data_IF_251276254184
#
_entry.id   IF_251276254184
#
_cell.length_a   1.000
_cell.length_b   1.000
_cell.length_c   1.000
_cell.angle_alpha   90.00
_cell.angle_beta   90.00
_cell.angle_gamma   90.00
#
_symmetry.space_group_name_H-M   'P 1'
#
loop_
_entity.id
_entity.type
_entity.pdbx_description
1 polymer ?
#
# COMPACT_ATOMS: atom_id res chain seq x y z
N UNK A 1 4.44 -7.25 -28.76
CA UNK A 1 4.65 -7.97 -30.10
C UNK A 1 3.75 -8.49 -31.38
N UNK A 2 2.77 -8.98 -30.75
CA UNK A 2 1.29 -9.16 -31.45
C UNK A 2 1.04 -8.08 -32.41
N UNK A 3 0.40 -6.38 -32.12
CA UNK A 3 0.69 -5.43 -33.48
C UNK A 3 1.55 -5.48 -33.97
N UNK A 4 2.87 -5.55 -33.71
CA UNK A 4 4.30 -5.47 -34.94
C UNK A 4 3.96 -6.63 -35.73
N UNK A 5 3.47 -8.16 -35.25
CA UNK A 5 3.51 -9.50 -35.97
C UNK A 5 2.01 -9.24 -36.92
N UNK A 6 1.33 -7.96 -36.61
CA UNK A 6 0.06 -7.79 -37.30
C UNK A 6 -1.54 -8.78 -36.35
N UNK A 7 -1.04 -9.68 -35.70
CA UNK A 7 -1.66 -10.22 -35.38
C UNK A 7 -2.97 -9.84 -34.25
N UNK A 8 -2.51 -8.46 -33.87
CA UNK A 8 -3.83 -8.03 -32.93
C UNK A 8 -3.48 -6.14 -33.86
N UNK A 9 -4.32 -5.84 -33.86
CA UNK A 9 -4.11 -4.35 -35.09
C UNK A 9 -5.22 -3.08 -34.00
N UNK A 10 -5.89 -3.54 -33.84
CA UNK A 10 -7.11 -2.74 -32.85
C UNK A 10 -7.13 -2.91 -31.35
N UNK A 11 -6.27 -2.01 -30.68
CA UNK A 11 -6.22 -2.70 -29.11
C UNK A 11 -6.81 -1.12 -28.41
N UNK A 12 -7.97 -1.36 -27.46
CA UNK A 12 -7.93 -0.72 -26.34
C UNK A 12 -7.32 -1.31 -25.17
N UNK A 13 -6.73 0.06 -24.38
CA UNK A 13 -6.56 -0.62 -23.27
C UNK A 13 -7.55 0.43 -21.88
N UNK A 14 -8.21 -0.68 -21.39
CA UNK A 14 -9.17 0.34 -20.07
C UNK A 14 -8.33 0.03 -18.71
N UNK A 15 -8.68 1.46 -18.16
CA UNK A 15 -8.10 1.38 -16.52
C UNK A 15 -9.62 2.12 -15.73
N UNK A 16 -9.05 2.38 -14.73
CA UNK A 16 -9.78 3.21 -13.64
C UNK A 16 -9.70 4.71 -13.66
N UNK A 17 -8.51 4.64 -13.97
CA UNK A 17 -7.82 6.54 -12.94
C UNK A 17 -7.21 7.05 -14.30
N UNK A 18 -6.99 7.80 -14.39
CA UNK A 18 -5.91 8.83 -15.45
C UNK A 18 -4.69 8.59 -15.47
N UNK A 19 -3.95 8.29 -13.79
CA UNK A 19 -2.73 8.29 -13.14
C UNK A 19 -2.20 6.92 -14.34
N UNK A 20 -3.13 5.67 -14.39
CA UNK A 20 -2.80 4.56 -15.18
C UNK A 20 -2.86 4.77 -16.35
N UNK A 21 -3.72 5.86 -16.91
CA UNK A 21 -3.39 6.21 -18.42
C UNK A 21 -2.62 6.76 -18.94
N UNK A 22 -1.30 7.34 -17.87
CA UNK A 22 -0.82 8.77 -18.50
C UNK A 22 0.41 7.58 -18.34
N UNK A 23 0.81 6.87 -16.89
CA UNK A 23 2.10 6.04 -16.94
C UNK A 23 1.87 5.22 -17.93
N UNK A 24 0.85 3.89 -18.57
CA UNK A 24 1.23 3.54 -19.24
C UNK A 24 1.36 3.63 -20.80
N UNK A 25 0.87 5.19 -20.38
CA UNK A 25 1.24 6.08 -22.13
C UNK A 25 2.83 5.95 -22.36
N UNK A 26 3.30 6.64 -20.72
CA UNK A 26 4.28 7.18 -21.13
C UNK A 26 5.55 6.26 -21.43
N UNK A 27 5.40 5.09 -20.44
CA UNK A 27 6.23 4.07 -20.33
C UNK A 27 5.89 3.00 -20.79
N UNK A 28 5.20 1.99 -20.92
CA UNK A 28 4.88 0.72 -21.49
C UNK A 28 4.19 0.72 -22.74
N UNK A 29 3.24 1.20 -23.67
CA UNK A 29 2.72 2.01 -24.95
C UNK A 29 3.59 3.01 -25.68
N UNK A 30 4.85 3.97 -24.91
CA UNK A 30 5.67 4.83 -25.70
C UNK A 30 6.15 4.23 -27.25
N UNK A 31 6.32 3.03 -27.49
CA UNK A 31 6.42 2.37 -28.93
C UNK A 31 5.73 2.10 -29.63
N UNK A 32 3.87 2.71 -29.58
CA UNK A 32 3.29 2.73 -30.10
C UNK A 32 3.03 4.66 -31.01
N UNK A 33 3.45 5.66 -30.30
CA UNK A 33 4.02 6.62 -30.50
C UNK A 33 2.53 7.24 -31.55
N UNK A 34 2.62 7.75 -32.52
CA UNK A 34 1.21 8.54 -33.66
C UNK A 34 0.48 7.19 -33.80
N UNK A 35 0.83 5.94 -33.48
CA UNK A 35 -0.61 4.78 -33.61
C UNK A 35 -1.53 5.02 -32.53
N UNK A 36 -1.04 6.06 -31.77
CA UNK A 36 -1.95 5.64 -30.04
C UNK A 36 -2.76 7.28 -29.40
N UNK A 37 -3.94 6.83 -29.29
CA UNK A 37 -4.80 7.88 -28.90
C UNK A 37 -5.60 7.55 -27.43
N UNK A 38 -5.37 8.82 -26.31
CA UNK A 38 -6.82 8.56 -25.32
C UNK A 38 -7.55 9.32 -25.69
N UNK A 39 -8.51 8.44 -25.14
CA UNK A 39 -10.48 8.60 -25.64
C UNK A 39 -10.61 10.02 -24.60
N UNK A 40 -10.71 10.69 -24.93
CA UNK A 40 -11.23 11.98 -24.04
C UNK A 40 -12.51 12.76 -24.20
N UNK A 41 -13.68 13.00 -22.89
CA UNK A 41 -14.31 14.10 -23.57
C UNK A 41 -15.42 13.00 -24.34
N UNK A 42 -15.31 11.78 -24.34
CA UNK A 42 -16.25 10.95 -25.10
C UNK A 42 -16.42 11.23 -26.82
N UNK A 43 -15.11 11.47 -26.96
CA UNK A 43 -14.94 11.81 -28.71
C UNK A 43 -13.87 11.24 -28.97
N UNK A 44 -14.27 9.93 -30.18
CA UNK A 44 -13.65 9.24 -30.84
C UNK A 44 -12.99 9.79 -32.17
N UNK A 45 -11.72 9.26 -31.87
CA UNK A 45 -10.94 9.12 -33.49
C UNK A 45 -10.84 8.00 -34.12
N UNK A 46 -11.69 7.48 -35.21
CA UNK A 46 -11.18 5.98 -35.19
C UNK A 46 -10.33 6.13 -36.24
N UNK A 47 -8.98 6.70 -36.57
CA UNK A 47 -7.96 6.80 -37.28
C UNK A 47 -6.37 6.21 -36.50
N UNK A 48 -7.05 6.05 -35.29
CA UNK A 48 -5.96 5.52 -34.54
C UNK A 48 -5.92 3.79 -34.61
N UNK A 49 -4.91 3.27 -34.19
CA UNK A 49 -4.56 1.57 -34.25
C UNK A 49 -4.99 1.39 -32.45
N UNK A 50 -4.58 1.64 -31.35
CA UNK A 50 -4.55 1.73 -30.01
C UNK A 50 -5.24 3.31 -29.48
N UNK A 51 -6.05 2.29 -28.53
CA UNK A 51 -6.81 3.63 -27.26
C UNK A 51 -6.90 3.11 -25.98
N UNK A 52 -6.05 4.30 -25.11
CA UNK A 52 -6.50 4.40 -24.01
C UNK A 52 -7.58 5.03 -23.23
N UNK A 53 -8.91 4.27 -22.46
CA UNK A 53 -9.62 5.44 -22.30
C UNK A 53 -9.89 4.61 -20.61
N UNK A 54 -10.58 5.09 -20.08
CA UNK A 54 -11.29 4.65 -18.53
C UNK A 54 -12.11 4.09 -18.87
N UNK A 55 -12.68 3.43 -17.91
CA UNK A 55 -13.87 2.09 -18.35
C UNK A 55 -15.28 3.48 -18.29
N UNK A 56 -15.12 4.35 -16.79
CA UNK A 56 -16.32 5.22 -16.74
C UNK A 56 -16.37 6.15 -17.66
N UNK A 57 -15.41 6.50 -18.69
CA UNK A 57 -15.26 7.34 -19.55
C UNK A 57 -16.16 7.32 -20.91
N UNK A 58 -16.27 5.55 -21.13
CA UNK A 58 -16.41 5.16 -22.40
C UNK A 58 -18.01 5.01 -22.12
N UNK A 59 -18.19 4.33 -20.81
CA UNK A 59 -19.83 4.41 -20.39
C UNK A 59 -20.92 5.94 -20.02
N UNK A 60 -21.51 5.53 -20.48
CA UNK A 60 -22.38 7.35 -19.97
C UNK A 60 -23.55 6.40 -18.82
N UNK A 61 -24.21 7.52 -18.41
CA UNK A 61 -25.13 7.28 -17.17
C UNK A 61 -26.63 6.66 -17.54
N UNK A 62 -26.69 6.72 -19.02
CA UNK A 62 -27.97 6.53 -20.20
C UNK A 62 -27.35 6.00 -21.11
N UNK A 63 -28.41 4.40 -21.71
CA UNK A 63 -27.54 3.94 -22.83
C UNK A 63 -27.04 4.60 -24.21
N UNK A 64 -27.68 5.89 -24.24
CA UNK A 64 -27.58 6.44 -25.53
C UNK A 64 -26.06 7.48 -25.25
N UNK A 65 -25.64 7.10 -24.45
CA UNK A 65 -24.30 7.91 -23.78
C UNK A 65 -23.42 7.30 -23.97
N UNK A 66 -23.49 6.20 -23.74
CA UNK A 66 -22.22 5.08 -24.40
C UNK A 66 -21.57 5.29 -25.46
N UNK A 67 -20.27 6.08 -25.28
CA UNK A 67 -19.34 6.26 -26.23
C UNK A 67 -18.59 5.49 -26.97
N UNK A 68 -18.43 4.10 -26.07
CA UNK A 68 -18.31 2.69 -26.83
C UNK A 68 -19.14 2.07 -27.66
N UNK A 69 -20.35 3.08 -28.12
CA UNK A 69 -21.51 2.39 -29.32
C UNK A 69 -20.78 3.13 -30.84
N UNK A 70 -20.13 4.01 -30.16
CA UNK A 70 -19.54 4.90 -31.45
C UNK A 70 -18.91 4.15 -32.04
N UNK A 71 -17.78 2.89 -31.90
CA UNK A 71 -17.24 2.07 -32.51
C UNK A 71 -18.30 0.84 -33.15
N UNK A 72 -17.93 -0.04 -34.54
CA UNK A 72 -18.17 -1.35 -34.72
C UNK A 72 -18.24 -2.36 -33.47
N UNK A 73 -19.05 -3.47 -33.01
CA UNK A 73 -18.82 -4.62 -32.96
C UNK A 73 -17.72 -4.69 -32.69
N UNK A 74 -17.19 -5.16 -34.17
CA UNK A 74 -15.98 -5.67 -34.49
C UNK A 74 -14.84 -4.66 -34.53
N UNK A 75 -14.20 -3.73 -34.27
CA UNK A 75 -13.58 -2.30 -34.05
C UNK A 75 -12.37 -3.12 -33.53
N UNK A 76 -12.29 -3.82 -32.94
CA UNK A 76 -11.10 -3.94 -31.20
C UNK A 76 -10.90 -5.41 -31.63
N UNK A 77 -9.85 -5.83 -31.88
CA UNK A 77 -9.03 -7.17 -31.92
C UNK A 77 -8.58 -7.77 -30.55
N UNK A 78 -8.07 -6.67 -29.37
CA UNK A 78 -7.78 -6.85 -28.49
C UNK A 78 -8.05 -5.70 -27.62
N UNK A 79 -8.52 -6.48 -26.32
CA UNK A 79 -9.13 -5.63 -25.48
C UNK A 79 -8.29 -5.86 -23.95
N UNK A 80 -7.51 -4.94 -23.04
CA UNK A 80 -7.10 -5.45 -21.89
C UNK A 80 -7.31 -4.19 -20.75
N UNK A 81 -7.59 -5.03 -19.99
CA UNK A 81 -8.43 -4.33 -18.65
C UNK A 81 -7.21 -4.32 -17.52
N UNK A 82 -6.51 -2.85 -17.27
CA UNK A 82 -6.45 -3.21 -15.79
C UNK A 82 -6.96 -3.25 -14.41
N UNK A 83 -6.43 -3.62 -13.74
CA UNK A 83 -6.75 -3.61 -12.14
C UNK A 83 -7.87 -4.41 -12.37
N UNK A 84 -8.91 -5.06 -13.10
CA UNK A 84 -9.88 -5.80 -13.47
C UNK A 84 -10.77 -6.17 -12.36
N UNK A 85 -10.12 -6.46 -11.18
CA UNK A 85 -10.89 -6.61 -10.20
C UNK A 85 -11.66 -5.57 -9.22
N UNK A 86 -11.25 -4.39 -10.16
CA UNK A 86 -12.31 -3.09 -9.47
C UNK A 86 -13.18 -2.81 -10.23
N UNK A 87 -14.22 -2.35 -10.05
CA UNK A 87 -15.76 -2.47 -10.67
C UNK A 87 -16.36 -4.09 -9.81
N UNK A 88 -17.27 -3.83 -9.50
CA UNK A 88 -18.27 -5.02 -9.03
C UNK A 88 -18.40 -6.02 -10.75
N UNK A 89 -18.24 -7.25 -10.02
CA UNK A 89 -18.10 -8.37 -11.13
C UNK A 89 -19.84 -8.55 -11.44
N UNK A 90 -20.63 -7.86 -10.99
CA UNK A 90 -22.03 -7.41 -10.88
C UNK A 90 -22.13 -7.19 -12.58
N UNK A 91 -23.38 -8.33 -13.22
CA UNK A 91 -23.57 -8.37 -14.96
C UNK A 91 -24.14 -6.27 -15.68
N UNK A 92 -24.01 -5.99 -14.48
CA UNK A 92 -23.85 -4.26 -14.85
C UNK A 92 -22.74 -3.28 -14.57
N UNK A 93 -21.58 -3.77 -14.39
CA UNK A 93 -20.15 -3.34 -14.10
C UNK A 93 -19.88 -2.71 -15.51
N UNK A 94 -19.93 -1.29 -15.42
CA UNK A 94 -19.10 0.10 -16.77
C UNK A 94 -18.47 -1.02 -18.00
N UNK A 95 -17.32 -1.69 -17.04
CA UNK A 95 -16.47 -2.47 -17.73
C UNK A 95 -17.49 -3.83 -18.63
N UNK A 96 -17.77 -4.25 -17.52
CA UNK A 96 -19.06 -5.86 -18.54
C UNK A 96 -19.28 -5.38 -19.76
N UNK A 97 -19.97 -4.53 -19.79
CA UNK A 97 -20.76 -3.92 -20.66
C UNK A 97 -20.22 -3.59 -21.70
N UNK A 98 -19.00 -3.04 -21.93
CA UNK A 98 -17.82 -2.93 -22.79
C UNK A 98 -17.93 -4.28 -23.66
N UNK A 99 -17.34 -5.18 -22.81
CA UNK A 99 -16.88 -6.29 -23.02
C UNK A 99 -17.50 -7.38 -23.91
N UNK A 100 -18.78 -7.12 -23.05
CA UNK A 100 -20.20 -7.53 -24.16
C UNK A 100 -20.15 -7.18 -25.39
N UNK A 101 -20.16 -5.61 -25.22
CA UNK A 101 -20.61 -5.59 -26.64
C UNK A 101 -19.40 -5.76 -27.72
N UNK A 102 -18.03 -5.81 -27.72
CA UNK A 102 -16.86 -6.58 -28.18
C UNK A 102 -16.71 -7.63 -27.97
N UNK A 103 -17.89 -8.72 -28.19
CA UNK A 103 -17.44 -10.29 -27.72
C UNK A 103 -16.57 -10.52 -28.60
N UNK A 104 -16.38 -10.24 -30.09
CA UNK A 104 -15.44 -11.01 -30.70
C UNK A 104 -13.87 -10.45 -30.82
N UNK A 105 -13.53 -9.47 -29.74
CA UNK A 105 -12.46 -9.57 -29.35
C UNK A 105 -11.57 -10.01 -28.23
N UNK A 106 -10.52 -10.49 -28.85
CA UNK A 106 -9.82 -11.28 -26.78
C UNK A 106 -9.46 -10.33 -25.58
N UNK A 107 -9.86 -10.73 -24.88
CA UNK A 107 -10.10 -10.01 -23.63
C UNK A 107 -9.01 -10.55 -22.80
N UNK A 108 -8.21 -10.08 -21.87
CA UNK A 108 -7.16 -10.25 -21.24
C UNK A 108 -7.41 -9.25 -20.13
N UNK A 109 -7.78 -9.47 -18.86
CA UNK A 109 -7.90 -8.63 -17.83
C UNK A 109 -6.30 -9.12 -17.00
N UNK A 110 -5.48 -7.61 -16.27
CA UNK A 110 -4.54 -7.61 -15.15
C UNK A 110 -5.14 -7.34 -13.66
N UNK A 111 -4.80 -8.03 -13.30
CA UNK A 111 -4.76 -7.47 -11.69
C UNK A 111 -3.94 -8.28 -10.60
N UNK A 112 -2.92 -7.30 -10.05
CA UNK A 112 -1.80 -7.82 -8.80
C UNK A 112 -3.14 -8.45 -7.56
N UNK A 113 -4.31 -8.63 -7.43
CA UNK A 113 -4.66 -9.47 -7.00
C UNK A 113 -6.44 -10.01 -7.32
N UNK A 114 -6.12 -11.27 -7.58
CA UNK A 114 -7.54 -11.71 -7.86
C UNK A 114 -8.50 -11.69 -6.64
N UNK A 115 -9.51 -11.41 -7.07
CA UNK A 115 -10.83 -11.13 -5.77
C UNK A 115 -11.26 -12.66 -5.80
N UNK A 116 -11.23 -13.68 -4.98
CA UNK A 116 -12.17 -14.69 -4.56
C UNK A 116 -12.92 -14.28 -3.59
N UNK A 117 -13.84 -13.37 -3.93
CA UNK A 117 -15.20 -13.09 -2.45
C UNK A 117 -16.85 -13.96 -3.24
N UNK A 118 -17.03 -14.67 -2.34
CA UNK A 118 -18.33 -15.55 -2.52
C UNK A 118 -19.48 -14.81 -3.06
N UNK A 119 -18.82 -13.59 -3.63
CA UNK A 119 -20.39 -12.63 -4.33
C UNK A 119 -19.69 -12.52 -5.46
N UNK A 120 -18.31 -12.59 -5.74
CA UNK A 120 -17.71 -12.12 -7.26
C UNK A 120 -16.39 -12.75 -7.54
N UNK A 121 -16.63 -13.27 -8.48
CA UNK A 121 -15.54 -14.03 -8.96
C UNK A 121 -15.14 -12.95 -10.43
N UNK A 122 -13.84 -12.73 -10.18
CA UNK A 122 -12.97 -12.51 -11.87
C UNK A 122 -12.51 -13.82 -12.91
N UNK A 123 -12.43 -14.58 -12.03
CA UNK A 123 -12.54 -16.33 -12.53
C UNK A 123 -13.58 -16.75 -13.44
N UNK A 124 -15.14 -16.05 -12.72
CA UNK A 124 -16.33 -16.00 -13.17
C UNK A 124 -16.24 -15.71 -15.00
N UNK A 125 -15.64 -14.56 -15.36
CA UNK A 125 -15.51 -14.01 -16.55
C UNK A 125 -14.92 -14.17 -17.41
N UNK A 126 -13.52 -14.20 -16.45
CA UNK A 126 -11.84 -14.85 -17.52
C UNK A 126 -11.60 -16.09 -17.30
N UNK A 127 -12.35 -16.76 -16.46
CA UNK A 127 -11.70 -18.19 -16.43
C UNK A 127 -10.68 -18.05 -15.10
N UNK A 128 -10.10 -18.80 -14.99
CA UNK A 128 -8.57 -19.73 -14.64
C UNK A 128 -7.04 -18.58 -14.53
N UNK A 129 -6.44 -17.68 -13.25
CA UNK A 129 -5.34 -17.16 -14.52
C UNK A 129 -4.44 -17.85 -14.95
N UNK A 130 -4.51 -17.32 -16.66
CA UNK A 130 -3.36 -17.75 -17.87
C UNK A 130 -2.01 -17.92 -16.96
N UNK A 131 -1.63 -16.56 -16.29
CA UNK A 131 -0.73 -16.50 -15.80
C UNK A 131 -0.58 -16.00 -14.31
N UNK A 132 0.53 -16.34 -13.31
CA UNK A 132 0.61 -15.52 -12.19
C UNK A 132 2.00 -15.58 -11.83
N UNK A 133 3.03 -14.35 -11.14
CA UNK A 133 3.64 -13.54 -11.06
C UNK A 133 3.65 -12.93 -9.53
N UNK A 134 4.12 -14.13 -8.74
CA UNK A 134 4.02 -13.32 -7.84
C UNK A 134 5.08 -12.82 -6.86
N UNK A 135 5.07 -11.93 -5.88
CA UNK A 135 6.06 -11.32 -4.99
C UNK A 135 7.64 -12.03 -4.86
N UNK A 136 7.16 -13.07 -4.60
CA UNK A 136 8.47 -13.91 -4.30
C UNK A 136 8.82 -14.49 -5.30
N UNK A 137 8.48 -14.95 -6.67
CA UNK A 137 8.30 -14.95 -7.94
C UNK A 137 9.68 -13.59 -8.40
N UNK A 138 8.92 -12.13 -8.09
CA UNK A 138 9.65 -11.20 -8.77
C UNK A 138 10.83 -11.08 -7.41
N UNK A 139 10.79 -11.30 -6.64
CA UNK A 139 12.31 -11.35 -5.67
C UNK A 139 13.51 -12.47 -5.89
N UNK A 140 13.22 -13.42 -6.13
CA UNK A 140 14.08 -14.95 -6.49
C UNK A 140 14.19 -14.73 -8.15
N UNK A 141 13.44 -14.12 -8.79
CA UNK A 141 14.24 -13.84 -10.36
C UNK A 141 14.93 -12.20 -9.93
N UNK A 142 14.99 -11.80 -9.13
CA UNK A 142 15.87 -10.22 -8.64
C UNK A 142 15.38 -8.93 -9.49
N UNK A 143 13.67 -8.92 -10.07
CA UNK A 143 13.04 -7.86 -10.58
C UNK A 143 12.81 -7.12 -9.49
N UNK A 144 12.30 -7.84 -8.14
CA UNK A 144 11.63 -6.81 -6.82
C UNK A 144 12.75 -7.06 -5.83
N UNK A 145 12.56 -5.75 -5.47
CA UNK A 145 13.15 -5.67 -4.03
C UNK A 145 12.78 -6.27 -2.51
N UNK A 146 13.40 -7.37 -2.24
CA UNK A 146 13.26 -8.08 -0.54
C UNK A 146 12.64 -6.92 0.19
N UNK A 147 12.60 -7.21 1.33
CA UNK A 147 12.21 -6.30 2.65
C UNK A 147 12.01 -6.88 3.52
N UNK A 148 12.18 -5.82 4.97
CA UNK A 148 12.20 -6.26 6.16
C UNK A 148 10.77 -5.79 6.52
N UNK A 149 10.55 -6.59 8.24
CA UNK A 149 9.49 -5.85 8.42
C UNK A 149 10.00 -5.58 10.28
N UNK A 150 9.81 -4.32 10.97
CA UNK A 150 9.86 -3.49 11.89
C UNK A 150 8.73 -3.57 12.79
N UNK A 151 8.21 -4.27 13.44
CA UNK A 151 7.00 -3.94 14.29
C UNK A 151 7.17 -3.39 16.13
N UNK A 152 5.86 -2.30 15.56
CA UNK A 152 5.68 -1.82 16.59
C UNK A 152 4.71 -1.91 17.63
N UNK A 153 4.78 -2.08 18.50
CA UNK A 153 3.39 -2.49 19.41
C UNK A 153 3.13 -1.13 20.57
N UNK A 154 2.65 -0.33 20.29
CA UNK A 154 2.21 0.47 21.22
C UNK A 154 1.20 -0.29 22.68
N UNK A 155 1.75 0.21 23.94
CA UNK A 155 1.05 0.28 24.79
C UNK A 155 -0.69 -0.12 24.67
N UNK A 156 -1.30 1.17 24.75
CA UNK A 156 -2.91 1.51 24.14
C UNK A 156 -3.16 0.35 23.00
N UNK A 157 -2.59 0.32 22.30
CA UNK A 157 -3.19 -0.49 21.08
C UNK A 157 -3.20 -2.47 20.71
N UNK A 158 -2.00 -2.62 22.54
CA UNK A 158 -2.31 -4.27 22.96
C UNK A 158 -2.90 -4.25 24.48
N UNK A 159 -3.29 -3.22 24.98
CA UNK A 159 -3.90 -3.28 26.83
C UNK A 159 -5.49 -2.92 26.12
N UNK A 160 -5.44 -1.92 25.22
CA UNK A 160 -6.89 -1.23 24.90
C UNK A 160 -6.67 0.50 25.88
N UNK A 161 -7.41 1.16 25.16
CA UNK A 161 -7.49 2.58 26.43
C UNK A 161 -9.21 2.25 26.81
N UNK A 162 -8.57 2.88 28.60
CA UNK A 162 -10.18 2.77 28.89
C UNK A 162 -10.56 4.47 29.54
N UNK A 163 -10.95 5.32 29.23
CA UNK A 163 -11.05 6.55 29.81
C UNK A 163 -11.41 6.53 31.46
N UNK A 164 -10.83 7.39 31.78
CA UNK A 164 -10.81 7.38 33.57
C UNK A 164 -12.47 8.05 33.68
N UNK A 165 -13.00 7.28 34.86
CA UNK A 165 -14.43 8.55 34.92
C UNK A 165 -13.83 9.91 35.35
N UNK A 166 -15.36 10.38 34.70
CA UNK A 166 -15.02 11.81 34.13
C UNK A 166 -14.54 12.39 33.16
N UNK A 167 -13.51 11.53 32.30
CA UNK A 167 -12.51 11.98 31.35
C UNK A 167 -13.53 12.83 30.33
N UNK A 168 -13.39 13.74 30.01
CA UNK A 168 -14.05 14.70 28.73
C UNK A 168 -13.14 14.77 27.59
N UNK A 169 -13.45 14.70 26.45
CA UNK A 169 -12.33 15.28 25.19
C UNK A 169 -12.17 16.59 24.97
N UNK A 170 -11.56 16.96 24.10
CA UNK A 170 -11.27 18.27 23.71
C UNK A 170 -12.31 19.27 23.38
N UNK A 171 -13.59 18.91 23.19
CA UNK A 171 -14.77 19.71 23.26
C UNK A 171 -15.50 19.83 24.83
N UNK A 172 -14.74 19.11 25.97
CA UNK A 172 -15.83 19.08 26.57
C UNK A 172 -16.73 18.05 27.10
N UNK A 173 -17.05 17.34 26.01
CA UNK A 173 -18.11 16.26 26.14
C UNK A 173 -17.22 15.12 26.57
N UNK A 174 -18.38 14.34 27.72
CA UNK A 174 -18.01 12.85 28.00
C UNK A 174 -17.57 11.74 27.01
N UNK A 175 -16.63 11.53 27.09
CA UNK A 175 -15.97 10.24 26.76
C UNK A 175 -16.64 9.13 27.28
N UNK A 176 -17.16 8.26 26.16
CA UNK A 176 -17.81 6.76 26.71
C UNK A 176 -17.07 6.00 27.74
N UNK A 177 -17.79 5.48 28.71
CA UNK A 177 -17.06 4.39 29.36
C UNK A 177 -17.16 3.38 29.03
N UNK A 178 -16.15 3.05 28.02
CA UNK A 178 -15.84 1.16 27.61
C UNK A 178 -14.30 0.97 27.17
N UNK A 179 -13.98 -0.21 26.95
CA UNK A 179 -12.41 0.01 26.28
C UNK A 179 -12.43 0.15 24.52
N UNK A 180 -11.72 1.13 24.43
CA UNK A 180 -11.24 1.44 22.99
C UNK A 180 -9.98 0.65 22.25
N UNK A 181 -10.22 -0.20 21.50
CA UNK A 181 -9.04 -1.38 21.29
C UNK A 181 -8.36 -0.10 19.78
N UNK A 182 -7.30 -0.97 19.32
CA UNK A 182 -6.60 -0.80 17.93
C UNK A 182 -7.78 -0.36 16.86
N UNK A 183 -9.06 -0.95 16.52
CA UNK A 183 -9.90 -0.93 15.55
C UNK A 183 -10.58 0.71 15.94
N UNK A 184 -10.97 1.63 17.20
CA UNK A 184 -11.47 2.04 17.49
C UNK A 184 -10.09 3.50 17.18
N UNK A 185 -8.76 3.11 17.07
CA UNK A 185 -8.08 4.57 17.20
C UNK A 185 -7.99 4.94 15.83
N UNK A 186 -7.92 6.60 15.61
CA UNK A 186 -7.73 7.21 14.57
C UNK A 186 -9.28 7.28 13.69
N UNK A 187 -10.77 6.51 14.18
CA UNK A 187 -11.67 5.96 13.04
C UNK A 187 -12.91 6.89 14.54
N UNK A 188 -12.88 6.28 15.78
CA UNK A 188 -13.70 6.73 16.47
C UNK A 188 -13.21 7.86 17.59
N UNK A 189 -11.80 7.12 17.91
CA UNK A 189 -11.84 7.59 18.84
C UNK A 189 -10.04 8.03 18.44
N UNK A 190 -9.71 9.19 18.73
CA UNK A 190 -8.17 10.06 18.74
C UNK A 190 -7.54 10.16 20.01
N UNK A 191 -6.00 10.19 19.97
CA UNK A 191 -5.18 10.03 20.71
C UNK A 191 -4.11 10.36 20.03
N UNK A 192 -3.88 11.67 20.21
CA UNK A 192 -2.87 12.97 19.79
C UNK A 192 -1.30 12.18 20.23
N UNK A 193 -1.01 11.81 21.55
CA UNK A 193 0.25 11.40 21.99
C UNK A 193 0.78 10.11 21.25
N UNK A 194 -0.91 9.11 20.69
CA UNK A 194 -0.53 7.92 19.76
C UNK A 194 0.39 8.25 18.70
N UNK A 195 -0.27 9.60 17.74
CA UNK A 195 0.23 10.13 16.71
C UNK A 195 1.80 10.46 16.75
N UNK A 196 1.99 11.09 18.09
CA UNK A 196 3.31 11.55 18.03
C UNK A 196 4.29 10.49 18.47
N UNK A 197 4.18 9.34 19.13
CA UNK A 197 5.14 8.55 19.46
C UNK A 197 5.54 7.67 17.96
N UNK A 198 4.24 7.31 17.11
CA UNK A 198 4.41 6.66 15.73
C UNK A 198 5.74 8.04 15.13
N UNK A 199 5.08 8.94 15.20
CA UNK A 199 6.42 9.67 14.89
C UNK A 199 7.48 10.13 14.83
N UNK A 200 7.61 9.56 16.47
CA UNK A 200 8.67 9.90 17.26
C UNK A 200 9.80 8.61 16.52
N UNK A 201 9.05 7.43 16.71
CA UNK A 201 9.89 5.73 16.21
C UNK A 201 10.22 6.18 14.71
N UNK A 202 9.41 6.36 13.93
CA UNK A 202 9.24 7.15 12.50
C UNK A 202 10.74 7.58 12.22
N UNK A 203 10.90 8.43 13.17
CA UNK A 203 12.14 9.86 12.81
C UNK A 203 13.28 9.30 13.47
N UNK A 204 13.40 8.25 14.77
CA UNK A 204 14.47 7.29 15.21
C UNK A 204 14.75 6.83 14.03
N UNK A 205 13.92 5.45 13.55
CA UNK A 205 14.59 5.29 12.51
C UNK A 205 14.96 5.88 11.25
N UNK A 206 14.46 6.57 10.94
CA UNK A 206 15.30 7.49 9.76
C UNK A 206 16.46 7.81 10.39
N UNK A 207 16.59 8.43 11.68
CA UNK A 207 17.77 9.30 11.98
C UNK A 207 19.01 7.98 11.91
N UNK A 208 18.77 6.49 12.33
CA UNK A 208 19.82 5.47 12.16
C UNK A 208 20.35 4.80 10.60
N UNK A 209 19.04 5.12 9.85
CA UNK A 209 18.78 4.62 8.54
C UNK A 209 19.50 6.01 7.67
N UNK A 210 18.75 6.79 7.11
CA UNK A 210 19.05 7.52 6.00
C UNK A 210 17.73 8.85 6.47
N UNK A 211 17.80 9.59 6.75
CA UNK A 211 17.11 10.85 6.82
C UNK A 211 16.45 11.85 5.70
N UNK A 212 16.91 11.21 4.25
CA UNK A 212 15.67 11.64 3.33
C UNK A 212 15.46 9.90 2.62
N UNK A 213 15.32 9.07 3.25
CA UNK A 213 14.80 7.97 2.14
C UNK A 213 13.35 8.09 2.00
N UNK A 214 12.94 8.40 1.13
CA UNK A 214 11.49 8.43 0.18
C UNK A 214 11.16 7.65 1.49
N UNK A 215 10.11 7.68 2.13
CA UNK A 215 9.01 7.32 2.50
C UNK A 215 7.17 7.60 2.41
N UNK A 216 6.90 6.87 2.60
CA UNK A 216 5.24 6.56 2.27
C UNK A 216 4.74 6.27 4.04
N UNK A 217 3.63 7.20 4.35
CA UNK A 217 3.35 6.54 5.43
C UNK A 217 1.61 6.82 5.61
N UNK A 218 0.79 5.24 5.12
CA UNK A 218 -0.18 5.14 4.80
C UNK A 218 -1.30 5.19 6.59
N UNK A 219 -2.23 6.54 6.66
CA UNK A 219 -3.24 6.53 7.82
C UNK A 219 -4.13 6.12 7.14
N UNK A 220 -5.24 6.15 8.66
CA UNK A 220 -6.58 6.04 8.62
C UNK A 220 -7.49 6.16 7.55
N UNK A 221 -7.60 7.94 7.50
CA UNK A 221 -7.70 8.85 6.80
C UNK A 221 -7.36 10.06 6.00
N UNK A 222 -8.00 11.39 5.93
CA UNK A 222 -7.32 12.44 5.87
C UNK A 222 -6.76 13.03 6.88
N UNK A 223 -7.63 12.98 7.77
CA UNK A 223 -7.60 13.78 8.64
C UNK A 223 -6.32 13.52 9.96
N UNK A 224 -6.29 11.80 9.83
CA UNK A 224 -4.64 11.66 10.43
C UNK A 224 -3.41 11.95 9.60
N UNK A 225 -3.92 11.65 8.45
CA UNK A 225 -3.01 12.09 7.27
C UNK A 225 -1.96 13.36 7.43
N UNK A 226 -3.08 14.01 8.09
CA UNK A 226 -2.66 15.92 8.31
C UNK A 226 -2.14 15.45 9.49
N UNK A 227 -2.85 15.06 10.60
CA UNK A 227 -1.92 14.98 12.31
C UNK A 227 -0.77 14.23 12.01
N UNK A 228 -0.39 12.99 11.38
CA UNK A 228 1.01 12.68 11.25
C UNK A 228 1.87 13.40 10.72
N UNK A 229 0.99 14.38 9.32
CA UNK A 229 2.03 14.77 8.48
C UNK A 229 2.93 15.89 9.97
N UNK A 230 1.98 16.74 10.59
CA UNK A 230 2.33 17.83 11.54
C UNK A 230 3.29 17.08 12.48
N UNK A 231 2.60 16.30 13.47
CA UNK A 231 3.52 15.26 14.06
C UNK A 231 5.07 15.20 13.60
N UNK A 232 5.12 14.26 12.35
CA UNK A 232 6.99 13.79 11.55
C UNK A 232 7.60 15.38 11.49
N UNK A 233 6.69 16.71 11.00
CA UNK A 233 7.32 17.83 10.87
C UNK A 233 8.02 17.94 11.93
N UNK A 234 7.30 18.60 13.25
CA UNK A 234 7.67 18.20 14.51
C UNK A 234 8.73 17.68 15.61
N UNK A 235 8.85 16.78 14.64
CA UNK A 235 9.97 15.62 14.97
C UNK A 235 11.30 16.12 14.60
N UNK A 236 10.81 16.37 13.41
CA UNK A 236 12.20 16.84 12.15
C UNK A 236 12.36 18.32 11.74
N UNK A 237 11.96 19.00 12.93
CA UNK A 237 11.79 20.97 12.85
C UNK A 237 12.84 21.29 11.96
N UNK A 238 14.16 20.60 11.95
CA UNK A 238 15.72 21.37 11.59
C UNK A 238 14.86 21.09 10.31
N UNK A 239 15.43 20.40 9.54
CA UNK A 239 14.63 19.67 7.96
C UNK A 239 13.46 20.46 7.47
N UNK A 240 12.52 20.75 8.36
CA UNK A 240 11.07 21.08 8.20
C UNK A 240 11.40 22.65 7.82
N UNK A 241 12.12 23.31 8.63
CA UNK A 241 12.48 24.60 8.78
C UNK A 241 13.40 25.15 6.96
N UNK A 242 13.90 24.04 7.26
CA UNK A 242 15.16 24.06 6.07
C UNK A 242 13.98 24.18 4.43
N UNK A 243 13.22 23.15 4.54
CA UNK A 243 12.00 23.28 3.10
C UNK A 243 10.88 22.28 4.13
N UNK A 244 10.26 22.96 3.37
CA UNK A 244 8.54 22.56 4.37
C UNK A 244 8.13 21.31 3.47
N UNK A 245 8.50 20.95 2.59
CA UNK A 245 8.62 20.27 1.05
C UNK A 245 8.80 18.48 2.02
N UNK A 246 9.64 18.55 3.03
CA UNK A 246 10.14 17.46 3.85
C UNK A 246 9.34 16.75 3.86
N UNK A 247 8.21 17.24 5.00
CA UNK A 247 6.85 16.30 5.18
C UNK A 247 5.67 16.51 4.51
N UNK A 248 5.48 15.99 3.21
CA UNK A 248 3.48 16.59 2.94
C UNK A 248 3.00 15.68 2.63
N UNK A 249 1.41 16.17 2.86
CA UNK A 249 0.52 15.35 2.79
C UNK A 249 -0.01 15.20 1.29
N UNK A 250 -0.22 13.70 1.08
CA UNK A 250 -0.32 13.87 -0.51
C UNK A 250 -1.98 13.04 -0.23
N UNK A 251 -3.04 13.48 -0.12
CA UNK A 251 -3.88 13.35 -0.40
C UNK A 251 -5.43 13.45 -0.93
N UNK A 252 -6.16 13.25 -1.46
CA UNK A 252 -7.15 13.43 -2.77
C UNK A 252 -7.85 14.50 -3.04
N UNK A 253 -8.01 15.21 -1.42
CA UNK A 253 -8.59 16.43 -1.09
C UNK A 253 -7.33 17.61 -1.14
N UNK A 254 -6.40 17.71 -1.02
CA UNK A 254 -4.84 18.52 -0.86
C UNK A 254 -4.53 18.50 -2.63
N UNK A 255 -4.73 19.55 -2.95
CA UNK A 255 -4.38 20.01 -4.16
C UNK A 255 -3.03 20.68 -4.06
N UNK A 256 -2.41 21.21 -3.26
CA UNK A 256 -1.00 20.99 -3.27
C UNK A 256 -0.22 19.54 -3.35
N UNK A 257 -0.11 18.87 -2.46
CA UNK A 257 -0.10 17.44 -2.60
C UNK A 257 -0.29 16.25 -3.63
N UNK A 258 -1.21 16.56 -4.13
CA UNK A 258 -1.22 16.00 -5.48
C UNK A 258 -0.56 16.38 -6.49
N UNK A 259 0.19 17.88 -6.60
CA UNK A 259 0.97 18.55 -7.20
C UNK A 259 2.46 18.11 -7.19
N UNK A 260 2.23 17.58 -6.05
CA UNK A 260 3.90 17.16 -5.88
C UNK A 260 4.24 15.69 -5.52
N UNK A 261 3.01 14.99 -5.90
CA UNK A 261 3.13 13.57 -6.31
C UNK A 261 3.89 13.01 -7.69
N UNK A 262 3.90 14.10 -8.60
CA UNK A 262 4.80 13.95 -9.76
C UNK A 262 6.25 14.36 -8.90
N UNK A 263 6.49 15.04 -8.35
CA UNK A 263 7.97 15.33 -7.54
C UNK A 263 8.11 13.98 -6.32
N UNK A 264 7.45 13.72 -6.14
CA UNK A 264 7.56 12.31 -4.98
C UNK A 264 8.35 11.00 -6.15
N UNK A 265 6.95 10.86 -7.11
CA UNK A 265 7.74 9.71 -7.77
C UNK A 265 8.93 10.10 -8.64
N UNK A 266 9.74 11.19 -9.37
CA UNK A 266 10.58 11.17 -9.96
C UNK A 266 12.23 11.18 -8.38
N UNK A 267 12.40 10.30 -9.83
CA UNK A 267 13.79 9.63 -8.27
C UNK A 267 15.17 11.12 -8.18
N UNK A 268 14.64 12.00 -9.63
CA UNK A 268 15.61 13.29 -9.59
C UNK A 268 15.39 14.05 -8.70
N UNK A 269 14.14 14.06 -8.03
CA UNK A 269 14.14 15.14 -6.75
C UNK A 269 13.86 14.95 -5.73
N UNK A 270 14.67 15.43 -5.25
CA UNK A 270 14.52 15.20 -3.39
C UNK A 270 13.35 15.52 -2.40
N UNK A 271 12.53 16.36 -2.99
CA UNK A 271 11.30 16.88 -2.49
C UNK A 271 10.56 16.42 -3.19
N UNK A 272 9.07 16.21 -2.37
CA UNK A 272 8.80 15.55 -1.01
C UNK A 272 9.74 14.10 -0.53
N UNK A 273 10.28 14.29 0.91
CA UNK A 273 11.11 13.32 1.64
C UNK A 273 10.03 12.11 2.05
N UNK A 274 9.17 12.71 2.67
CA UNK A 274 8.26 11.54 3.77
C UNK A 274 6.68 12.28 3.32
N UNK A 275 5.78 11.41 2.62
CA UNK A 275 4.32 11.47 1.89
C UNK A 275 3.43 10.65 3.30
N UNK A 276 2.72 11.30 3.93
CA UNK A 276 1.65 11.48 4.74
C UNK A 276 -0.15 10.71 3.89
N UNK A 277 -0.31 9.78 3.64
CA UNK A 277 -1.18 9.59 3.03
C UNK A 277 -2.51 8.23 3.48
N UNK A 278 -3.71 8.49 2.76
CA UNK A 278 -4.76 7.74 2.99
C UNK A 278 -4.93 6.82 1.84
N UNK A 279 -5.15 7.05 1.10
CA UNK A 279 -5.42 6.29 0.12
C UNK A 279 -5.08 6.29 -1.50
N UNK A 280 -4.57 7.77 -1.41
CA UNK A 280 -4.22 8.30 -2.84
C UNK A 280 -3.01 7.21 -3.90
N UNK A 281 -1.98 7.23 -2.62
CA UNK A 281 -1.14 6.43 -3.32
C UNK A 281 -1.07 5.12 -2.90
N UNK A 282 -2.29 4.80 -2.52
CA UNK A 282 -2.20 2.60 -2.26
C UNK A 282 -2.46 2.50 -4.03
N UNK A 283 -2.63 2.94 -4.82
CA UNK A 283 -2.43 2.15 -6.13
C UNK A 283 -2.03 3.33 -7.37
N UNK A 284 -1.94 3.03 -8.21
CA UNK A 284 -1.23 4.07 -9.63
C UNK A 284 0.13 5.05 -9.30
N UNK A 285 0.69 4.64 -7.82
CA UNK A 285 2.30 5.34 -8.22
C UNK A 285 3.41 4.50 -8.11
N UNK A 286 4.27 4.67 -9.33
CA UNK A 286 5.81 3.99 -9.04
C UNK A 286 6.41 5.06 -8.48
N UNK A 287 6.33 4.63 -7.26
CA UNK A 287 7.66 5.43 -6.63
C UNK A 287 9.02 4.77 -6.31
N UNK A 288 9.53 4.10 -7.55
CA UNK A 288 10.75 4.16 -7.52
C UNK A 288 12.18 3.56 -6.80
N UNK A 289 11.71 4.79 -5.99
CA UNK A 289 12.84 5.25 -4.89
C UNK A 289 12.63 4.94 -3.31
N UNK A 290 11.14 4.51 -3.22
CA UNK A 290 10.70 4.50 -1.64
C UNK A 290 11.08 3.28 -1.15
N UNK A 291 12.16 3.87 -0.01
CA UNK A 291 12.68 2.90 0.87
C UNK A 291 12.03 2.81 2.25
N UNK A 292 11.07 3.26 2.66
CA UNK A 292 10.90 2.79 3.79
C UNK A 292 9.13 3.06 3.50
N UNK A 293 8.01 1.99 4.25
CA UNK A 293 6.97 2.01 4.03
C UNK A 293 6.25 2.18 5.54
N UNK A 294 5.24 2.90 6.04
CA UNK A 294 4.52 3.12 7.54
C UNK A 294 3.39 2.65 7.37
N UNK A 295 3.08 1.55 7.82
CA UNK A 295 1.90 0.73 8.30
C UNK A 295 0.92 1.66 9.42
N UNK A 296 0.10 2.62 9.45
CA UNK A 296 -0.73 3.45 10.67
C UNK A 296 -2.02 3.27 10.09
N UNK A 297 -2.00 2.55 9.54
CA UNK A 297 -3.61 2.37 8.86
C UNK A 297 -4.59 0.71 9.54
N UNK A 298 -5.58 0.90 9.75
CA UNK A 298 -6.46 -0.32 9.70
C UNK A 298 -6.28 -0.46 8.28
N UNK A 299 -5.93 -1.84 8.05
CA UNK A 299 -6.20 -2.80 6.89
C UNK A 299 -6.79 -3.57 6.67
N UNK A 300 -8.26 -3.43 5.88
CA UNK A 300 -8.81 -4.95 6.08
C UNK A 300 -9.03 -5.61 4.46
N UNK A 301 -8.15 -5.58 4.16
CA UNK A 301 -8.02 -6.57 2.99
C UNK A 301 -6.83 -6.68 2.23
N UNK A 302 -6.43 -8.01 2.01
CA UNK A 302 -5.28 -8.38 1.45
C UNK A 302 -5.16 -7.49 -0.04
N UNK A 303 -5.81 -7.29 -0.64
CA UNK A 303 -5.82 -6.64 -1.99
C UNK A 303 -4.96 -5.11 -1.68
N UNK A 304 -5.71 -4.50 -0.71
CA UNK A 304 -4.96 -3.37 -0.55
C UNK A 304 -3.97 -3.38 0.57
N UNK A 305 -3.36 -4.08 0.92
CA UNK A 305 -2.39 -4.66 1.44
C UNK A 305 -1.42 -4.87 0.25
N UNK A 306 -1.45 -5.53 -0.59
CA UNK A 306 -0.37 -6.20 -1.68
C UNK A 306 -0.13 -4.80 -2.44
N UNK A 307 -1.42 -4.25 -2.58
CA UNK A 307 -1.03 -3.14 -3.40
C UNK A 307 -0.01 -1.77 -2.27
N UNK A 308 -0.38 -1.73 -1.19
CA UNK A 308 0.40 -0.85 -0.39
C UNK A 308 2.50 -1.27 -0.63
N UNK A 309 2.09 -2.77 0.09
CA UNK A 309 3.47 -3.56 -0.67
C UNK A 309 4.41 -2.68 -1.43
N UNK A 310 3.34 -3.43 -2.77
CA UNK A 310 3.85 -3.19 -4.32
C UNK A 310 4.75 -1.72 -4.67
N UNK A 311 4.16 -0.72 -3.44
CA UNK A 311 4.93 0.59 -3.89
C UNK A 311 6.21 0.76 -3.42
N UNK A 312 7.18 -0.16 -2.40
CA UNK A 312 8.34 -0.93 -1.97
C UNK A 312 9.07 -1.27 -3.35
N UNK A 313 8.33 -2.27 -3.98
CA UNK A 313 9.13 -3.64 -4.36
C UNK A 313 9.82 -2.88 -5.71
N UNK A 314 10.16 -1.94 -6.47
CA UNK A 314 10.88 -1.36 -7.35
C UNK A 314 12.28 -1.38 -6.88
N UNK A 315 13.40 -1.98 -7.62
CA UNK A 315 14.53 -2.02 -7.31
C UNK A 315 15.42 -0.79 -8.74
N UNK A 316 16.17 0.00 -7.63
CA UNK A 316 16.41 1.09 -8.03
C UNK A 316 18.21 0.96 -7.87
N UNK A 317 18.98 0.44 -8.13
CA UNK A 317 20.28 0.64 -8.16
C UNK A 317 20.84 1.94 -8.24
N UNK A 318 20.98 2.78 -9.00
CA UNK A 318 21.24 4.05 -9.45
C UNK A 318 21.51 5.05 -8.25
N UNK A 319 20.20 4.93 -7.28
CA UNK A 319 19.86 5.90 -6.40
C UNK A 319 19.69 4.41 -5.11
N UNK A 320 20.60 3.65 -5.02
CA UNK A 320 20.64 2.65 -3.91
C UNK A 320 19.79 2.35 -3.29
N UNK A 321 18.55 1.93 -3.98
CA UNK A 321 17.33 1.05 -3.43
C UNK A 321 17.07 -0.50 -3.83
N UNK A 322 18.26 -1.10 -3.18
CA UNK A 322 18.24 -2.51 -3.26
C UNK A 322 16.91 -3.39 -2.41
N UNK A 323 16.54 -2.75 -1.23
CA UNK A 323 16.06 -3.22 -0.45
C UNK A 323 14.79 -1.81 -0.29
N UNK A 324 13.19 -2.29 0.60
CA UNK A 324 12.44 -1.61 1.78
C UNK A 324 12.47 -2.54 3.06
N UNK A 325 11.82 -1.29 3.70
CA UNK A 325 11.83 -1.63 4.92
C UNK A 325 9.86 -1.02 5.22
N UNK A 326 9.69 -1.74 6.19
CA UNK A 326 8.11 -1.71 6.21
C UNK A 326 8.30 -1.51 7.86
N UNK A 327 7.75 -0.55 8.63
CA UNK A 327 7.18 -0.07 9.83
C UNK A 327 5.58 -0.59 9.84
N UNK A 328 5.40 -1.23 10.79
CA UNK A 328 4.26 -1.59 10.87
C UNK A 328 3.91 -1.83 12.26
N UNK A 329 2.61 -0.26 13.03
CA UNK A 329 2.35 -0.24 13.97
C UNK A 329 0.52 -0.67 14.09
N UNK A 330 0.59 -1.44 13.22
CA UNK A 330 -1.01 -1.95 13.40
C UNK A 330 -0.92 -3.69 13.35
N UNK A 331 0.21 -4.35 13.32
CA UNK A 331 0.31 -5.62 13.18
C UNK A 331 -0.34 -5.96 11.52
N UNK A 332 -0.49 -5.11 10.48
CA UNK A 332 -0.85 -5.70 9.38
C UNK A 332 -0.52 -6.88 8.76
N UNK A 333 0.81 -6.49 9.25
CA UNK A 333 1.72 -7.58 8.04
C UNK A 333 1.48 -9.32 8.86
N UNK A 334 1.20 -9.21 10.38
CA UNK A 334 0.93 -10.82 11.12
C UNK A 334 -0.92 -11.16 9.97
N UNK A 335 -2.25 -10.00 9.85
CA UNK A 335 -2.74 -10.73 9.39
C UNK A 335 -3.09 -11.10 8.10
N UNK A 336 -1.92 -10.83 7.52
CA UNK A 336 -1.70 -10.73 6.09
C UNK A 336 -0.12 -11.71 5.68
N UNK A 337 0.27 -12.22 6.19
CA UNK A 337 0.96 -13.24 6.18
C UNK A 337 0.68 -14.56 4.95
N UNK A 338 1.24 -14.11 4.08
CA UNK A 338 0.64 -15.52 3.24
C UNK A 338 1.77 -15.91 2.63
N UNK A 339 1.55 -17.59 2.74
CA UNK A 339 3.32 -18.38 2.13
C UNK A 339 3.20 -17.87 1.29
N UNK A 340 2.25 -18.13 -0.03
CA UNK A 340 2.31 -18.46 -1.03
C UNK A 340 2.36 -16.79 -1.89
N UNK A 341 2.29 -15.62 -1.07
CA UNK A 341 2.76 -14.55 -1.71
C UNK A 341 4.17 -14.53 -1.53
N UNK A 342 4.36 -13.95 0.22
CA UNK A 342 5.35 -14.04 0.95
C UNK A 342 6.68 -14.85 0.95
N UNK A 343 6.25 -15.78 0.83
CA UNK A 343 7.30 -17.30 1.40
C UNK A 343 7.12 -17.32 2.87
N UNK A 344 7.80 -18.32 3.67
CA UNK A 344 7.90 -18.74 5.12
C UNK A 344 8.65 -17.65 5.43
N UNK A 345 8.17 -17.14 6.80
CA UNK A 345 8.03 -15.38 7.70
C UNK A 345 9.86 -16.71 8.31
N UNK A 346 10.90 -15.28 7.99
CA UNK A 346 11.92 -16.01 8.78
C UNK A 346 12.41 -15.38 10.08
N UNK A 347 12.70 -15.23 11.07
CA UNK A 347 13.18 -15.14 12.40
C UNK A 347 12.89 -13.79 12.81
N UNK A 348 12.38 -14.20 13.70
CA UNK A 348 12.04 -12.72 14.58
C UNK A 348 12.92 -12.58 15.40
N UNK A 349 13.58 -11.55 15.55
CA UNK A 349 14.60 -10.13 16.68
C UNK A 349 13.64 -10.00 17.36
N UNK A 350 13.62 -10.62 18.82
CA UNK A 350 12.89 -9.44 19.62
C UNK A 350 13.95 -8.26 20.17
N UNK A 351 13.39 -6.79 19.73
CA UNK A 351 14.09 -6.05 20.19
C UNK A 351 13.52 -5.36 21.71
N UNK A 352 14.37 -4.78 22.71
CA UNK A 352 13.37 -4.73 24.48
C UNK A 352 12.68 -3.38 24.17
N UNK A 353 11.05 -3.42 24.57
CA UNK A 353 10.57 -2.03 24.46
C UNK A 353 10.76 -0.84 24.78
N UNK A 354 12.46 -0.14 25.20
CA UNK A 354 12.45 0.93 25.40
C UNK A 354 13.88 1.52 24.43
N UNK A 355 14.21 -0.08 23.20
CA UNK A 355 15.47 0.34 22.45
C UNK A 355 14.73 1.26 21.43
N UNK A 356 16.02 2.29 21.45
CA UNK A 356 15.80 3.55 20.24
C UNK A 356 15.96 2.42 19.00
N UNK A 357 14.94 2.91 18.33
CA UNK A 357 15.15 2.12 16.67
C UNK A 357 16.56 2.61 15.85
N UNK A 358 17.39 3.70 16.43
CA UNK A 358 18.44 4.35 15.72
C UNK A 358 19.21 3.03 15.82
N UNK A 359 19.37 1.81 16.88
CA UNK A 359 20.57 1.50 17.22
C UNK A 359 20.26 0.02 16.08
N UNK A 360 18.68 -0.15 15.62
CA UNK A 360 18.66 -1.11 14.90
C UNK A 360 19.30 -1.45 13.52
N UNK A 361 19.70 -0.41 13.05
CA UNK A 361 20.40 -0.48 11.80
C UNK A 361 22.02 -0.92 12.01
N UNK A 362 22.99 -0.08 13.05
CA UNK A 362 24.00 0.04 13.22
C UNK A 362 24.46 -1.76 13.67
N UNK A 363 23.72 -2.66 14.27
CA UNK A 363 23.40 -4.03 14.77
C UNK A 363 23.77 -4.51 13.45
N UNK A 364 23.01 -4.26 12.63
CA UNK A 364 23.40 -5.13 11.22
C UNK A 364 24.37 -5.08 9.70
N UNK A 365 25.35 -4.15 10.26
CA UNK A 365 26.49 -3.39 10.07
C UNK A 365 27.42 -4.43 10.89
N UNK A 366 27.66 -4.86 11.95
CA UNK A 366 28.09 -5.62 12.86
C UNK A 366 27.94 -7.33 12.98
N UNK A 367 26.69 -7.39 12.82
CA UNK A 367 26.30 -8.84 13.33
C UNK A 367 27.09 -10.12 12.06
N UNK A 368 28.28 -10.36 12.14
CA UNK A 368 28.71 -11.53 11.13
C UNK A 368 28.53 -12.78 12.83
N UNK A 369 27.71 -12.37 13.45
CA UNK A 369 27.75 -13.45 14.41
C UNK A 369 26.85 -14.25 14.39
N UNK A 370 27.03 -15.42 14.41
CA UNK A 370 26.15 -16.87 14.29
C UNK A 370 25.96 -16.99 15.90
N UNK A 371 24.68 -16.78 16.91
CA UNK A 371 24.38 -17.16 18.29
C UNK A 371 23.97 -18.90 18.07
N UNK A 372 25.23 -19.39 17.81
CA UNK A 372 25.43 -20.93 18.24
C UNK A 372 24.97 -21.03 19.80
N UNK A 373 23.72 -21.68 20.75
CA UNK A 373 24.04 -21.86 21.73
C UNK A 373 25.20 -22.66 22.15
N UNK A 374 26.03 -22.60 22.81
CA UNK A 374 27.39 -23.33 22.71
C UNK A 374 27.07 -24.68 23.89
N UNK A 375 25.96 -24.65 24.54
CA UNK A 375 25.89 -26.28 25.05
C UNK A 375 25.11 -26.83 24.60
N UNK A 376 24.28 -27.14 23.44
CA UNK A 376 23.12 -28.29 23.12
C UNK A 376 23.19 -28.43 21.83
N UNK A 377 23.62 -27.38 20.76
CA UNK A 377 23.57 -27.46 19.39
C UNK A 377 22.20 -28.08 18.73
N UNK A 378 21.55 -26.70 19.63
CA UNK A 378 19.86 -26.70 19.31
C UNK A 378 19.64 -25.48 18.99
N UNK A 379 18.71 -25.20 17.51
CA UNK A 379 18.58 -24.20 17.11
C UNK A 379 16.92 -23.96 18.00
N UNK A 380 17.15 -22.71 18.44
CA UNK A 380 16.06 -22.79 19.63
C UNK A 380 15.05 -21.37 18.92
N UNK A 381 13.91 -22.57 18.47
CA UNK A 381 12.66 -22.28 17.54
C UNK A 381 11.58 -21.46 18.68
N UNK A 382 12.11 -19.83 18.84
CA UNK A 382 11.15 -19.66 19.75
C UNK A 382 9.73 -18.81 19.25
N UNK A 383 9.09 -19.48 19.15
CA UNK A 383 7.56 -19.49 18.21
C UNK A 383 6.56 -18.58 19.36
N UNK A 384 6.39 -17.82 19.86
CA UNK A 384 5.25 -17.14 20.16
C UNK A 384 4.05 -16.76 19.54
N UNK A 385 3.45 -17.28 18.88
CA UNK A 385 1.91 -16.72 18.24
C UNK A 385 1.03 -16.36 19.30
N UNK A 386 1.34 -14.85 19.76
CA UNK A 386 0.45 -14.63 20.71
C UNK A 386 -0.93 -14.68 19.96
N UNK A 387 -1.94 -15.19 20.10
CA UNK A 387 -3.20 -15.38 19.57
C UNK A 387 -4.11 -14.22 20.70
N UNK A 388 -4.31 -13.03 19.97
CA UNK A 388 -5.11 -12.61 21.23
C UNK A 388 -6.44 -13.16 21.05
N UNK A 389 -7.36 -13.41 21.56
CA UNK A 389 -8.55 -13.91 21.48
C UNK A 389 -9.78 -12.93 20.76
N UNK A 390 -10.26 -13.40 19.65
CA UNK A 390 -11.25 -12.56 18.85
C UNK A 390 -12.37 -12.19 19.67
N UNK A 391 -12.56 -11.42 19.88
CA UNK A 391 -13.92 -10.75 20.98
C UNK A 391 -14.97 -11.60 20.25
N UNK A 392 -15.48 -12.10 20.38
CA UNK A 392 -16.97 -12.82 19.89
C UNK A 392 -17.79 -11.53 19.55
N UNK A 393 -18.58 -11.52 18.15
CA UNK A 393 -19.66 -10.23 17.65
C UNK A 393 -20.76 -10.86 18.36
N UNK A 394 -21.28 -10.17 19.61
CA UNK A 394 -22.57 -9.90 20.07
C UNK A 394 -22.88 -9.03 20.00
N UNK A 395 -24.06 -8.91 19.23
CA UNK A 395 -25.38 -7.94 19.33
C UNK A 395 -25.05 -6.73 17.70
N UNK A 396 -25.47 -7.93 16.63
CA UNK A 396 -26.77 -7.24 15.07
C UNK A 396 -27.84 -6.48 15.85
N UNK A 397 -28.34 -5.56 17.02
CA UNK A 397 -29.37 -5.04 16.82
C UNK A 397 -29.38 -3.66 15.91
N UNK A 398 -30.91 -3.91 15.09
CA UNK A 398 -31.46 -3.59 13.95
C UNK A 398 -31.73 -2.06 14.42
N UNK A 399 -31.34 -0.88 13.74
CA UNK A 399 -31.62 0.34 13.91
C UNK A 399 -30.82 1.46 13.97
N UNK A 400 -30.49 1.39 12.87
CA UNK A 400 -28.88 2.31 12.81
C UNK A 400 -29.47 3.47 11.16
N UNK A 401 -29.68 4.55 11.65
CA UNK A 401 -29.80 5.41 10.99
C UNK A 401 -28.10 6.24 10.59
N UNK A 402 -27.82 6.42 9.64
CA UNK A 402 -26.27 6.73 9.87
C UNK A 402 -26.21 8.51 10.25
N UNK A 403 -25.74 8.35 11.66
CA UNK A 403 -25.74 9.44 12.40
C UNK A 403 -24.23 9.33 11.88
N UNK A 404 -23.38 10.54 11.23
CA UNK A 404 -22.04 10.71 10.90
C UNK A 404 -21.43 10.94 12.54
N UNK A 405 -20.85 9.56 12.84
CA UNK A 405 -20.14 9.62 14.42
C UNK A 405 -18.93 10.79 13.86
N UNK A 406 -19.05 11.63 15.04
CA UNK A 406 -17.96 12.50 15.27
C UNK A 406 -16.75 12.03 16.06
N UNK A 407 -15.20 12.21 15.28
CA UNK A 407 -14.71 11.85 15.90
C UNK A 407 -14.73 12.49 17.35
N UNK A 408 -13.87 11.53 18.53
CA UNK A 408 -13.63 11.99 19.49
C UNK A 408 -12.25 12.08 19.95
N UNK A 409 -12.02 13.25 20.62
CA UNK A 409 -10.44 13.35 20.71
C UNK A 409 -10.24 13.59 22.21
N UNK A 410 -9.01 13.31 22.80
CA UNK A 410 -8.64 12.65 23.78
C UNK A 410 -6.98 13.14 23.96
N UNK A 411 -6.82 14.00 25.31
CA UNK A 411 -5.38 13.76 25.62
C UNK A 411 -5.09 13.84 26.66
N UNK A 412 -3.65 13.79 27.17
CA UNK A 412 -3.15 13.06 28.42
C UNK A 412 -3.36 11.57 28.71
N UNK A 413 -3.27 10.68 27.38
CA UNK A 413 -2.70 9.40 27.67
C UNK A 413 -1.49 8.94 27.15
N UNK A 414 -0.92 7.99 28.66
CA UNK A 414 0.16 7.25 28.16
C UNK A 414 -0.03 7.00 27.26
N UNK A 415 1.48 6.94 26.29
CA UNK A 415 1.36 6.40 25.25
C UNK A 415 2.89 6.07 24.91
N UNK A 416 3.41 4.53 25.17
CA UNK A 416 4.60 3.86 25.20
C UNK A 416 4.77 2.87 24.06
N UNK A 417 5.98 2.62 23.33
CA UNK A 417 6.30 1.06 22.54
C UNK A 417 6.59 0.31 23.45
N UNK A 418 5.93 -0.61 23.50
CA UNK A 418 5.78 -1.90 24.46
C UNK A 418 6.90 -2.86 23.90
N UNK A 419 6.76 -3.77 22.30
CA UNK A 419 8.17 -4.35 21.89
C UNK A 419 8.10 -3.94 20.41
N UNK A 420 9.17 -4.01 19.86
CA UNK A 420 9.62 -3.80 18.33
C UNK A 420 10.10 -5.16 17.68
N UNK A 421 10.01 -5.76 17.16
CA UNK A 421 10.33 -7.21 16.37
C UNK A 421 10.62 -6.99 14.98
N UNK A 422 11.96 -7.01 14.34
CA UNK A 422 12.52 -7.30 13.10
C UNK A 422 12.20 -8.50 12.43
N UNK A 423 11.40 -9.14 11.52
CA UNK A 423 11.46 -10.00 10.38
C UNK A 423 11.67 -9.73 9.47
N UNK A 424 12.79 -10.70 8.78
CA UNK A 424 13.78 -10.65 8.01
C UNK A 424 12.80 -12.40 6.80
N UNK A 425 12.91 -12.24 5.29
CA UNK A 425 12.88 -12.79 4.86
C UNK A 425 13.55 -13.09 3.52
N UNK A 426 13.82 -14.54 3.82
CA UNK A 426 14.86 -15.26 2.40
C UNK A 426 13.93 -15.59 1.60
N UNK A 427 14.04 -16.13 0.20
CA UNK A 427 13.14 -16.30 -0.91
C UNK A 427 12.84 -18.28 -0.12
N UNK A 428 13.07 -19.03 0.87
CA UNK A 428 13.23 -19.99 1.38
C UNK A 428 12.49 -20.17 2.33
N UNK A 429 12.52 -18.98 2.99
CA UNK A 429 12.08 -19.41 4.05
C UNK A 429 13.20 -19.51 5.51
N UNK A 430 14.86 -19.20 4.82
CA UNK A 430 15.77 -19.03 5.82
C UNK A 430 16.25 -17.98 6.58
N UNK A 431 16.81 -17.64 7.84
CA UNK A 431 17.28 -16.93 8.40
C UNK A 431 18.26 -16.15 7.05
N UNK A 432 18.05 -14.76 6.52
CA UNK A 432 19.14 -13.77 6.08
C UNK A 432 20.34 -13.60 6.59
N UNK A 433 21.21 -14.30 6.40
CA UNK A 433 22.56 -14.52 7.33
C UNK A 433 23.62 -12.98 7.01
N UNK A 434 23.52 -12.58 5.51
CA UNK A 434 24.07 -11.67 4.73
C UNK A 434 23.26 -10.37 4.95
N UNK A 435 23.84 -9.14 4.78
CA UNK A 435 23.21 -8.28 4.60
C UNK A 435 21.57 -8.14 3.13
N UNK A 436 20.63 -7.70 3.78
CA UNK A 436 19.81 -7.54 2.31
C UNK A 436 20.51 -6.72 1.05
N UNK A 437 21.84 -6.07 1.36
CA UNK A 437 22.34 -5.24 0.22
C UNK A 437 23.18 -6.68 -0.73
N UNK A 438 23.86 -7.11 0.04
CA UNK A 438 24.45 -8.43 -0.70
C UNK A 438 23.42 -9.32 -1.31
N UNK A 439 22.46 -9.68 -0.46
CA UNK A 439 21.56 -10.66 -0.85
C UNK A 439 21.03 -10.06 -2.32
N UNK A 440 20.53 -9.44 -2.41
CA UNK A 440 19.78 -8.35 -3.54
C UNK A 440 20.96 -8.27 -4.15
N UNK A 441 22.47 -7.78 -4.53
CA UNK A 441 23.47 -8.26 -5.35
C UNK A 441 23.34 -9.36 -5.80
N UNK A 442 23.61 -10.60 -5.13
CA UNK A 442 23.47 -12.15 -5.49
C UNK A 442 22.68 -12.38 -6.77
N UNK A 443 21.25 -11.67 -6.12
CA UNK A 443 19.98 -12.26 -7.20
C UNK A 443 19.69 -11.68 -8.31
N UNK A 444 20.38 -10.15 -8.25
CA UNK A 444 20.27 -8.97 -9.41
C UNK A 444 22.00 -9.43 -10.32
#
# INVERSE_FOLDING_TARGET
RLWKSGAKKRILFLADRNALIDQTKRGDFKHFKDKMTVVKNRMIDKSYEVYLALYQGLSGADEEANAYKQFSREFFDLIVIDECHRGSAKENSAWHEILTYFNKATHIGLTATPKETSEVSNSEYFGDPVYTYSLKQGIDDGFLAPYRVVRVTLNVDAEGWRPEKGKTDKDGDMVEDRIYNRKDFDKNLVIDERTQVVAQKLTEFLNGYDRFAKTIVFCTDIDHANRMRTAIANCNADLAADNYKYVMQITGDNDEGKRELDNFINPEERYPVIATTSELMTTGVDAQTCKVIVLDAEIKSMTKFKQIIGRGTRINEEFNKLYFTILDFRNVTDLFADKEFDGDPIRVKPVSGNADLTDIISEEENDHASIEDEETGEEIVINPVVRYPEPEDEDKTMWDTPIRKTKVYVNGVDVSALISRELYFDNNGKPITVSLKDYTREVV
#
